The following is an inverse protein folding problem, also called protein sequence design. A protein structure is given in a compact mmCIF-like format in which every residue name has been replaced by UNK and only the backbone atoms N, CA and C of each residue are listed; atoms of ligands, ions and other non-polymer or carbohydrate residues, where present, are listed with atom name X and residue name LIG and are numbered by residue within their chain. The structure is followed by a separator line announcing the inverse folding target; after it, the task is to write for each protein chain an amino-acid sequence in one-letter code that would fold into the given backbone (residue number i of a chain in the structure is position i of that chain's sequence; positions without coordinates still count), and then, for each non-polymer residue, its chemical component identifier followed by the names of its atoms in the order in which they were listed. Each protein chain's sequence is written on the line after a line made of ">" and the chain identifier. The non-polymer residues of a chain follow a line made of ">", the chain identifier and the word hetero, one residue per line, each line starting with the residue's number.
data_IF_503498159318
#
_entry.id   IF_503498159318
#
_cell.length_a   1.000
_cell.length_b   1.000
_cell.length_c   1.000
_cell.angle_alpha   90.00
_cell.angle_beta   90.00
_cell.angle_gamma   90.00
#
_symmetry.space_group_name_H-M   'P 1'
#
loop_
_entity.id
_entity.type
_entity.pdbx_description
1 polymer ?
#
# COMPACT_ATOMS: atom_id res chain seq x y z
N UNK A 1 -7.18 -14.27 -4.29
CA UNK A 1 -6.03 -13.68 -5.17
C UNK A 1 -5.03 -15.18 -5.85
N UNK A 2 -4.75 -15.12 -6.96
CA UNK A 2 -3.30 -16.08 -7.43
C UNK A 2 -2.18 -15.52 -7.01
N UNK A 3 -1.71 -16.75 -6.21
CA UNK A 3 0.04 -16.19 -5.87
C UNK A 3 0.68 -16.72 -6.97
N UNK A 4 1.47 -15.67 -7.56
CA UNK A 4 2.24 -15.84 -9.13
C UNK A 4 3.37 -14.95 -8.23
N UNK A 5 4.46 -15.42 -9.91
CA UNK A 5 5.80 -15.16 -9.03
C UNK A 5 5.97 -13.66 -9.08
N UNK A 6 5.43 -12.86 -9.50
CA UNK A 6 5.73 -11.44 -9.74
C UNK A 6 5.51 -11.31 -8.37
N UNK A 7 4.24 -10.94 -7.35
CA UNK A 7 3.73 -11.14 -6.18
C UNK A 7 5.20 -11.96 -5.14
N UNK A 8 5.67 -12.77 -5.53
CA UNK A 8 6.41 -13.34 -4.53
C UNK A 8 7.92 -12.14 -4.96
N UNK A 9 7.98 -11.61 -6.14
CA UNK A 9 9.13 -10.94 -6.62
C UNK A 9 8.96 -9.82 -5.95
N UNK A 10 7.90 -8.89 -5.51
CA UNK A 10 7.46 -7.84 -5.18
C UNK A 10 8.04 -7.75 -3.37
N UNK A 11 6.98 -9.10 -2.83
CA UNK A 11 7.23 -9.41 -1.24
C UNK A 11 8.84 -9.25 -1.01
N UNK A 12 9.44 -9.79 -2.12
CA UNK A 12 11.03 -10.30 -1.56
C UNK A 12 11.50 -8.39 -1.34
N UNK A 13 11.21 -7.50 -1.73
CA UNK A 13 11.66 -5.91 -1.28
C UNK A 13 10.55 -5.26 -0.59
N UNK A 14 10.24 -6.09 -0.09
CA UNK A 14 9.04 -5.11 1.44
C UNK A 14 10.21 -5.57 2.85
N UNK A 15 9.69 -4.97 3.56
CA UNK A 15 10.53 -5.37 4.86
C UNK A 15 9.03 -5.49 5.47
N UNK A 16 9.57 -6.27 6.58
CA UNK A 16 8.73 -7.10 8.04
C UNK A 16 7.86 -6.16 8.02
N UNK A 17 6.94 -6.58 8.94
CA UNK A 17 5.78 -5.52 9.13
C UNK A 17 4.45 -5.95 9.55
N UNK A 18 3.34 -5.27 9.70
CA UNK A 18 2.19 -6.13 9.50
C UNK A 18 1.11 -6.68 8.50
N UNK A 19 2.14 -6.98 7.66
CA UNK A 19 1.67 -7.30 6.41
C UNK A 19 2.42 -8.13 5.86
N UNK A 20 3.90 -8.52 6.16
CA UNK A 20 4.48 -9.44 5.54
C UNK A 20 5.88 -9.82 6.99
N UNK A 21 5.72 -11.04 6.75
CA UNK A 21 6.96 -12.00 7.54
C UNK A 21 7.43 -13.01 7.07
N UNK A 22 8.47 -12.67 7.25
CA UNK A 22 9.86 -13.65 6.38
C UNK A 22 10.89 -14.83 7.32
N UNK A 23 10.49 -15.75 6.98
CA UNK A 23 11.31 -17.41 7.64
C UNK A 23 11.65 -17.76 7.07
N UNK A 24 13.06 -17.80 7.62
CA UNK A 24 14.36 -18.88 6.78
C UNK A 24 14.03 -20.05 6.66
N UNK A 25 13.41 -20.67 7.89
CA UNK A 25 12.85 -22.10 8.00
C UNK A 25 11.61 -22.60 8.18
N UNK A 26 11.11 -23.76 7.79
CA UNK A 26 10.02 -24.29 8.03
C UNK A 26 9.31 -24.32 9.07
N UNK A 27 8.02 -24.30 10.01
CA UNK A 27 7.41 -24.38 10.96
C UNK A 27 7.62 -26.01 11.36
N UNK A 28 7.62 -25.94 12.55
CA UNK A 28 8.09 -27.12 12.82
C UNK A 28 6.54 -27.69 13.44
N UNK A 29 5.83 -28.66 12.39
CA UNK A 29 4.37 -29.11 12.36
C UNK A 29 4.24 -30.16 12.59
N UNK A 30 5.11 -31.39 11.54
CA UNK A 30 4.75 -32.70 11.49
C UNK A 30 5.58 -33.10 12.65
N UNK A 31 4.50 -34.27 13.58
CA UNK A 31 5.05 -35.09 14.79
C UNK A 31 5.97 -33.86 16.00
N UNK A 32 5.59 -32.51 15.83
CA UNK A 32 6.28 -31.77 16.83
C UNK A 32 5.41 -32.09 17.72
N UNK A 33 5.92 -31.09 18.95
CA UNK A 33 5.29 -30.83 20.33
C UNK A 33 4.31 -29.65 20.23
N UNK A 34 3.13 -29.61 20.87
CA UNK A 34 2.51 -28.66 20.99
C UNK A 34 3.09 -27.26 20.98
N UNK A 35 4.44 -27.00 21.67
CA UNK A 35 5.02 -26.06 22.19
C UNK A 35 5.66 -25.05 20.90
N UNK A 36 6.30 -26.33 20.19
CA UNK A 36 6.60 -26.06 18.62
C UNK A 36 5.61 -25.42 17.23
N UNK A 37 4.75 -26.21 17.26
CA UNK A 37 2.76 -25.81 16.67
C UNK A 37 2.53 -24.28 17.15
N UNK A 38 3.11 -23.87 18.35
CA UNK A 38 2.63 -22.51 18.38
C UNK A 38 2.87 -21.72 18.03
N UNK A 39 4.10 -21.64 17.62
CA UNK A 39 5.07 -20.38 16.49
C UNK A 39 3.87 -20.40 15.52
N UNK A 40 3.21 -21.69 14.82
CA UNK A 40 2.47 -20.91 13.35
C UNK A 40 1.09 -20.32 13.84
N UNK A 41 0.52 -21.08 15.37
CA UNK A 41 -0.82 -20.81 15.27
C UNK A 41 -0.85 -18.93 15.49
N UNK A 42 -0.08 -18.78 16.66
CA UNK A 42 0.78 -17.46 16.93
C UNK A 42 0.69 -16.55 15.44
N UNK A 43 1.66 -16.75 14.90
CA UNK A 43 1.64 -15.73 13.46
C UNK A 43 1.09 -15.69 12.80
N UNK A 44 -0.24 -16.82 12.74
CA UNK A 44 -1.32 -16.94 11.49
C UNK A 44 -2.17 -15.79 12.94
N UNK A 45 -2.63 -16.39 14.08
CA UNK A 45 -3.46 -15.58 14.85
C UNK A 45 -3.47 -13.87 14.48
N UNK A 46 -1.77 -13.72 15.00
CA UNK A 46 -1.16 -12.05 15.16
C UNK A 46 -1.80 -11.57 13.64
N UNK A 47 -1.19 -11.71 12.64
CA UNK A 47 -1.87 -11.47 11.65
C UNK A 47 -3.41 -11.20 10.97
N UNK A 48 -3.94 -12.46 11.51
CA UNK A 48 -5.56 -12.74 11.24
C UNK A 48 -5.96 -10.90 12.44
N UNK A 49 -5.53 -10.96 13.21
CA UNK A 49 -6.01 -9.97 14.43
C UNK A 49 -5.42 -8.30 13.99
N UNK A 50 -4.52 -8.21 13.23
CA UNK A 50 -3.17 -6.94 12.95
C UNK A 50 -4.46 -5.97 12.24
N UNK A 51 -3.88 -4.69 12.70
CA UNK A 51 -4.52 -3.39 12.28
C UNK A 51 -3.62 -3.35 10.25
N UNK A 52 -4.38 -3.67 9.80
CA UNK A 52 -3.93 -3.65 8.40
C UNK A 52 -4.71 -2.97 7.16
N UNK A 53 -4.29 -2.83 6.28
CA UNK A 53 -5.12 -1.71 4.80
C UNK A 53 -5.29 -2.91 3.75
N UNK A 54 -3.97 -4.15 3.95
CA UNK A 54 -4.06 -5.11 2.74
C UNK A 54 -4.16 -6.56 3.45
N UNK A 55 -4.04 -7.91 2.18
CA UNK A 55 -3.96 -8.91 2.86
C UNK A 55 -2.71 -8.75 3.46
N UNK A 56 -2.06 -10.29 4.03
CA UNK A 56 -0.73 -10.15 4.79
C UNK A 56 -0.52 -11.41 3.95
N UNK A 57 0.85 -11.85 4.26
CA UNK A 57 1.71 -12.94 3.85
C UNK A 57 2.87 -13.02 4.73
N UNK A 58 3.11 -14.40 5.18
CA UNK A 58 3.97 -15.01 5.67
C UNK A 58 4.80 -15.76 4.57
N UNK A 59 6.26 -15.66 4.22
CA UNK A 59 6.98 -16.21 3.20
C UNK A 59 7.95 -17.14 3.63
N UNK A 60 7.59 -18.43 3.73
CA UNK A 60 8.84 -19.76 4.28
C UNK A 60 10.03 -19.99 3.75
N UNK A 61 11.10 -20.26 4.13
CA UNK A 61 12.21 -20.24 2.79
C UNK A 61 12.56 -18.84 2.91
N UNK A 62 12.61 -18.24 3.42
CA UNK A 62 12.94 -17.02 3.02
C UNK A 62 13.71 -16.03 4.06
N UNK A 63 15.67 -15.82 3.99
CA UNK A 63 16.05 -14.65 4.90
C UNK A 63 15.86 -13.55 4.46
N UNK A 64 15.54 -12.69 5.36
CA UNK A 64 15.55 -11.30 5.66
C UNK A 64 16.79 -11.03 5.38
N UNK A 65 16.50 -9.51 4.52
CA UNK A 65 17.48 -8.83 3.88
C UNK A 65 17.56 -7.24 3.98
N UNK A 66 18.33 -7.00 5.07
CA UNK A 66 17.44 -5.51 5.57
C UNK A 66 18.30 -4.57 4.58
N UNK A 67 17.05 -3.66 4.08
CA UNK A 67 17.50 -2.34 2.89
C UNK A 67 17.90 -3.32 1.11
N UNK A 68 17.15 -4.16 0.68
CA UNK A 68 17.93 -5.03 -0.44
C UNK A 68 16.99 -6.15 -0.47
N UNK A 69 16.75 -6.92 -1.23
CA UNK A 69 16.26 -7.99 -1.89
C UNK A 69 16.40 -9.34 -0.95
N UNK A 70 15.35 -9.93 -0.23
CA UNK A 70 15.36 -10.75 0.35
C UNK A 70 16.22 -11.98 -0.31
N UNK A 71 16.34 -13.02 0.59
CA UNK A 71 17.29 -14.26 -0.05
C UNK A 71 16.37 -15.39 0.26
N UNK A 72 15.86 -16.03 -0.99
CA UNK A 72 15.22 -17.37 -1.16
C UNK A 72 16.60 -18.43 -0.79
N UNK A 73 16.34 -19.37 0.53
CA UNK A 73 17.31 -20.31 1.05
C UNK A 73 16.08 -21.59 0.73
N UNK A 74 15.05 -21.53 0.72
CA UNK A 74 14.34 -22.55 -0.08
C UNK A 74 13.85 -23.04 1.79
N UNK A 75 12.63 -24.57 1.47
CA UNK A 75 12.57 -25.14 2.46
C UNK A 75 12.40 -26.94 1.70
N UNK A 76 12.98 -27.82 3.00
CA UNK A 76 12.86 -29.46 2.72
C UNK A 76 11.36 -30.19 2.81
N UNK A 77 10.91 -29.47 4.00
CA UNK A 77 9.69 -30.18 4.52
C UNK A 77 8.45 -29.26 3.80
N UNK A 78 7.50 -29.81 3.32
CA UNK A 78 6.30 -29.26 2.60
C UNK A 78 5.10 -29.45 3.88
N UNK A 79 4.28 -28.72 4.03
CA UNK A 79 2.95 -28.94 5.03
C UNK A 79 2.12 -29.06 4.28
N UNK A 80 0.96 -29.66 4.44
CA UNK A 80 -0.28 -29.63 3.77
C UNK A 80 -1.42 -28.91 4.54
N UNK A 81 -2.04 -27.82 3.66
CA UNK A 81 -2.61 -26.75 3.72
C UNK A 81 -4.12 -27.10 4.62
N UNK A 82 -4.55 -28.79 3.98
CA UNK A 82 -5.85 -28.79 4.99
C UNK A 82 -5.61 -29.52 6.14
N UNK A 83 -4.36 -29.61 6.67
CA UNK A 83 -4.20 -30.27 8.21
C UNK A 83 -3.74 -28.74 9.37
N UNK A 84 -3.18 -28.17 8.51
CA UNK A 84 -2.85 -26.85 8.70
C UNK A 84 -4.37 -25.89 9.18
N UNK A 85 -5.43 -25.84 8.24
CA UNK A 85 -6.55 -25.01 8.19
C UNK A 85 -7.20 -26.20 9.52
N UNK A 86 -7.64 -27.52 9.39
CA UNK A 86 -7.98 -28.26 10.55
C UNK A 86 -7.24 -27.90 11.81
N UNK A 87 -6.24 -27.77 11.85
CA UNK A 87 -5.37 -27.43 13.35
C UNK A 87 -5.51 -26.36 13.90
N UNK A 88 -5.80 -25.21 13.39
CA UNK A 88 -5.79 -24.04 13.65
C UNK A 88 -7.37 -23.63 14.03
N UNK A 89 -8.18 -23.49 13.14
CA UNK A 89 -10.02 -23.67 12.96
C UNK A 89 -10.55 -24.54 14.02
N UNK A 90 -10.08 -25.97 14.41
CA UNK A 90 -10.48 -26.14 15.85
C UNK A 90 -10.11 -25.96 17.53
N UNK A 91 -8.96 -24.75 17.04
CA UNK A 91 -8.64 -24.37 18.49
C UNK A 91 -9.15 -22.75 18.53
N UNK A 92 -9.57 -21.97 17.50
CA UNK A 92 -10.09 -20.52 17.45
C UNK A 92 -11.65 -20.55 17.69
N UNK A 93 -11.76 -19.46 18.60
CA UNK A 93 -13.45 -19.25 18.58
C UNK A 93 -14.25 -18.93 17.18
N UNK A 94 -13.72 -18.32 16.19
CA UNK A 94 -14.18 -18.47 14.88
C UNK A 94 -13.16 -19.08 13.98
N UNK A 95 -13.41 -19.39 12.43
CA UNK A 95 -12.32 -20.01 11.78
C UNK A 95 -11.85 -18.99 11.23
N UNK A 96 -10.44 -19.29 10.62
CA UNK A 96 -9.50 -18.20 10.20
C UNK A 96 -9.19 -18.31 8.65
N UNK A 97 -9.23 -17.45 8.46
CA UNK A 97 -9.49 -17.51 6.59
C UNK A 97 -8.13 -17.07 6.16
N UNK A 98 -7.42 -18.42 5.62
CA UNK A 98 -5.94 -18.51 5.07
C UNK A 98 -6.20 -19.16 4.11
N UNK A 99 -4.68 -19.51 3.66
CA UNK A 99 -4.18 -20.48 2.80
C UNK A 99 -2.69 -20.61 2.57
N UNK A 100 -2.24 -21.70 3.05
CA UNK A 100 -1.16 -22.50 2.96
C UNK A 100 -0.77 -23.32 1.50
N UNK A 101 0.35 -22.51 0.70
CA UNK A 101 0.26 -23.16 -0.51
C UNK A 101 2.09 -22.89 -1.11
N UNK A 102 2.25 -24.16 -1.45
CA UNK A 102 3.85 -24.82 -1.62
C UNK A 102 3.71 -24.48 -3.08
N UNK A 103 4.88 -23.57 -3.61
CA UNK A 103 5.19 -23.11 -4.36
C UNK A 103 7.01 -23.04 -4.71
N UNK A 104 7.38 -23.34 -5.88
CA UNK A 104 8.64 -23.24 -6.54
C UNK A 104 9.11 -22.13 -7.14
N UNK A 105 9.95 -21.56 -6.68
CA UNK A 105 10.85 -19.62 -7.05
C UNK A 105 12.22 -19.91 -7.16
N UNK A 106 12.66 -19.65 -8.10
CA UNK A 106 14.04 -19.99 -8.01
C UNK A 106 14.69 -20.77 -8.04
N UNK A 107 14.04 -22.03 -8.75
CA UNK A 107 14.35 -23.58 -8.27
C UNK A 107 14.42 -24.18 -6.86
N UNK A 108 14.24 -23.48 -5.93
CA UNK A 108 14.11 -24.22 -4.38
C UNK A 108 12.44 -23.94 -4.10
N UNK A 109 12.16 -24.83 -2.97
CA UNK A 109 10.47 -25.24 -2.62
C UNK A 109 10.94 -23.70 -1.53
N UNK A 110 9.55 -22.67 -1.54
CA UNK A 110 9.16 -21.81 -0.43
C UNK A 110 7.48 -22.36 -0.26
N UNK A 111 7.34 -21.59 1.00
CA UNK A 111 5.76 -21.83 1.25
C UNK A 111 5.30 -20.38 1.11
N UNK A 112 3.91 -20.17 0.90
CA UNK A 112 3.49 -18.95 1.36
C UNK A 112 2.03 -19.04 1.90
N UNK A 113 2.27 -18.54 3.09
CA UNK A 113 0.74 -18.43 3.96
C UNK A 113 -0.22 -17.12 3.36
N UNK A 114 -0.91 -17.05 3.02
CA UNK A 114 -1.73 -16.06 2.81
C UNK A 114 -3.27 -15.62 3.64
N UNK A 115 -3.00 -14.31 4.47
CA UNK A 115 -4.31 -14.19 5.12
C UNK A 115 -5.15 -13.03 4.66
N UNK A 116 -6.13 -12.80 4.02
CA UNK A 116 -7.24 -11.68 4.09
C UNK A 116 -7.59 -11.39 4.79
N UNK A 117 -7.74 -9.50 5.47
CA UNK A 117 -8.49 -9.10 6.05
C UNK A 117 -9.69 -9.64 6.36
N UNK A 118 -10.20 -10.06 7.16
CA UNK A 118 -11.37 -10.69 8.19
C UNK A 118 -11.93 -9.70 9.11
N UNK A 119 -13.33 -10.49 9.81
CA UNK A 119 -13.71 -10.35 10.98
C UNK A 119 -12.59 -10.42 11.90
N UNK A 120 -12.59 -9.72 13.22
CA UNK A 120 -11.60 -9.80 14.27
C UNK A 120 -12.68 -9.60 15.18
N UNK A 121 -12.54 -9.48 16.92
CA UNK A 121 -10.92 -10.42 17.22
C UNK A 121 -11.44 -12.11 16.77
N UNK A 122 -10.28 -12.78 16.83
CA UNK A 122 -10.00 -14.07 17.23
C UNK A 122 -9.09 -14.51 18.03
N UNK A 123 -9.00 -15.47 18.74
CA UNK A 123 -8.79 -15.93 19.89
C UNK A 123 -8.64 -17.49 20.28
N UNK A 124 -7.88 -18.28 21.03
CA UNK A 124 -8.07 -19.82 21.32
C UNK A 124 -9.34 -19.52 22.09
N UNK A 125 -10.15 -20.50 22.18
CA UNK A 125 -10.84 -21.10 22.86
C UNK A 125 -10.73 -21.89 24.14
N UNK A 126 -8.87 -22.50 24.38
CA UNK A 126 -8.48 -23.12 25.06
C UNK A 126 -6.73 -22.50 25.19
N UNK A 127 -6.09 -22.81 26.08
CA UNK A 127 -5.01 -22.80 26.40
C UNK A 127 -4.22 -23.87 25.06
N UNK A 128 -2.98 -23.55 24.70
CA UNK A 128 -2.65 -24.31 23.35
C UNK A 128 -0.85 -24.17 24.10
N UNK A 129 -0.49 -25.24 24.54
CA UNK A 129 1.30 -24.58 24.61
C UNK A 129 1.25 -23.24 25.31
N UNK A 130 2.20 -22.86 24.67
CA UNK A 130 2.31 -21.16 25.30
C UNK A 130 1.59 -20.11 25.09
N UNK A 131 0.39 -20.39 24.22
CA UNK A 131 -0.43 -19.84 24.27
C UNK A 131 -1.31 -19.69 24.89
N UNK A 132 -2.49 -18.47 25.50
CA UNK A 132 -3.48 -18.35 26.60
C UNK A 132 -4.73 -18.18 25.92
N UNK A 133 -5.99 -18.88 26.31
CA UNK A 133 -6.65 -18.80 25.79
C UNK A 133 -7.76 -17.12 25.99
N UNK A 134 -8.61 -17.06 25.73
CA UNK A 134 -9.12 -15.43 25.41
C UNK A 134 -7.97 -14.42 25.67
N UNK A 135 -6.90 -14.67 24.79
CA UNK A 135 -5.75 -13.47 24.72
C UNK A 135 -6.23 -13.88 22.98
N UNK A 136 -6.31 -11.80 22.90
CA UNK A 136 -5.89 -11.32 21.37
C UNK A 136 -4.60 -11.36 20.89
N UNK A 137 -4.09 -11.88 19.94
CA UNK A 137 -2.62 -11.92 19.89
C UNK A 137 -2.46 -10.89 18.48
N UNK A 138 -1.82 -10.11 18.20
CA UNK A 138 -2.23 -9.30 17.12
C UNK A 138 -0.46 -8.88 16.69
N UNK A 139 -0.39 -8.41 15.32
CA UNK A 139 1.01 -7.70 15.15
C UNK A 139 1.15 -6.31 15.38
N UNK A 140 2.33 -5.83 15.99
CA UNK A 140 2.99 -4.61 15.85
C UNK A 140 4.17 -4.21 15.41
N UNK A 141 3.99 -3.99 13.94
CA UNK A 141 5.53 -3.80 13.41
C UNK A 141 5.75 -5.19 12.49
N UNK A 142 7.05 -5.92 13.55
CA UNK A 142 7.39 -6.85 13.30
C UNK A 142 7.34 -8.04 13.95
N UNK A 143 6.55 -7.55 14.87
CA UNK A 143 6.59 -8.30 16.46
C UNK A 143 5.27 -9.13 16.66
N UNK A 144 4.88 -10.02 17.52
CA UNK A 144 3.79 -9.92 17.94
C UNK A 144 3.45 -9.66 19.63
N UNK A 145 2.20 -9.05 19.70
CA UNK A 145 2.10 -8.24 20.67
C UNK A 145 0.77 -8.56 20.96
N UNK A 146 0.30 -8.72 22.48
CA UNK A 146 -1.03 -8.55 22.68
C UNK A 146 -2.50 -7.60 22.76
N UNK A 147 -3.40 -7.73 22.42
CA UNK A 147 -3.83 -6.58 22.06
C UNK A 147 -4.51 -6.26 23.74
N UNK A 148 -4.92 -4.71 23.86
CA UNK A 148 -5.54 -4.19 24.80
C UNK A 148 -6.95 -4.22 24.89
N UNK A 149 -7.84 -3.73 25.83
CA UNK A 149 -9.18 -3.58 26.05
C UNK A 149 -9.58 -2.69 25.08
N UNK A 150 -9.12 -1.60 25.05
CA UNK A 150 -9.70 -0.40 23.98
C UNK A 150 -9.34 -1.00 22.40
N UNK A 151 -7.97 -2.09 22.48
CA UNK A 151 -7.74 -2.60 20.67
C UNK A 151 -9.28 -3.83 20.64
N UNK A 152 -9.30 -4.35 21.68
CA UNK A 152 -10.25 -5.52 21.60
C UNK A 152 -11.63 -4.98 21.28
N UNK A 153 -12.30 -3.80 22.13
CA UNK A 153 -13.30 -3.00 21.92
C UNK A 153 -13.74 -2.49 20.32
N UNK A 154 -12.46 -1.71 19.61
CA UNK A 154 -12.61 -1.06 18.39
C UNK A 154 -12.18 -2.62 17.54
N UNK A 155 -11.98 -3.85 17.69
CA UNK A 155 -11.79 -4.60 16.87
C UNK A 155 -13.17 -5.16 16.70
N UNK A 156 -14.11 -5.38 17.89
CA UNK A 156 -15.63 -6.04 17.83
C UNK A 156 -16.40 -4.99 17.08
N UNK A 157 -16.26 -3.36 17.12
CA UNK A 157 -16.97 -2.49 17.00
C UNK A 157 -16.66 -1.82 15.10
N UNK A 158 -15.75 -2.46 14.57
CA UNK A 158 -15.36 -2.18 13.57
C UNK A 158 -16.69 -3.21 12.66
N UNK A 159 -16.78 -1.91 11.54
CA UNK A 159 -17.63 -2.92 10.67
C UNK A 159 -17.10 -3.72 9.68
N UNK A 160 -17.50 -4.31 9.93
CA UNK A 160 -16.86 -5.45 8.41
C UNK A 160 -17.03 -4.97 7.16
N UNK A 161 -15.85 -4.47 7.24
CA UNK A 161 -15.46 -4.34 5.72
C UNK A 161 -15.70 -5.42 4.89
N UNK A 162 -16.53 -5.56 3.68
CA UNK A 162 -16.41 -6.45 3.02
C UNK A 162 -15.39 -5.87 1.93
N UNK A 163 -14.36 -6.10 1.79
CA UNK A 163 -13.40 -5.71 1.08
C UNK A 163 -14.45 -5.92 -0.31
N UNK A 164 -15.37 -4.88 -1.12
CA UNK A 164 -15.67 -4.66 -2.28
C UNK A 164 -14.61 -4.71 -3.08
N UNK A 165 -13.82 -5.08 -4.01
CA UNK A 165 -12.80 -4.76 -5.03
C UNK A 165 -12.51 -3.75 -5.04
N UNK A 166 -12.10 -2.76 -4.84
CA UNK A 166 -12.65 -0.85 -5.10
C UNK A 166 -12.22 -1.26 -6.67
N UNK A 167 -13.23 -0.98 -7.11
CA UNK A 167 -13.59 -0.76 -8.74
C UNK A 167 -13.09 0.78 -9.22
N UNK A 168 -11.61 1.11 -9.35
CA UNK A 168 -10.91 2.26 -9.71
C UNK A 168 -11.28 2.67 -10.84
N UNK A 169 -12.88 3.10 -11.10
CA UNK A 169 -12.38 4.18 -13.05
C UNK A 169 -11.68 5.50 -13.11
N UNK A 170 -10.84 5.64 -13.80
CA UNK A 170 -9.73 6.25 -13.74
C UNK A 170 -9.84 7.13 -15.21
N UNK A 171 -10.71 8.23 -15.46
CA UNK A 171 -11.20 9.13 -16.90
C UNK A 171 -10.55 10.19 -16.81
N UNK A 172 -10.18 11.14 -18.13
CA UNK A 172 -10.54 12.29 -18.07
C UNK A 172 -11.83 12.69 -17.92
N UNK A 173 -11.72 14.12 -17.05
CA UNK A 173 -12.93 15.10 -16.78
C UNK A 173 -12.52 16.42 -17.09
N UNK A 174 -13.82 16.98 -17.61
CA UNK A 174 -14.18 18.45 -17.40
C UNK A 174 -13.78 18.81 -16.04
N UNK A 175 -12.69 19.63 -16.26
CA UNK A 175 -12.63 20.43 -14.65
C UNK A 175 -13.81 21.18 -14.26
N UNK A 176 -14.83 21.87 -14.79
CA UNK A 176 -15.62 22.98 -14.27
C UNK A 176 -16.99 21.98 -13.86
N UNK A 177 -16.99 20.72 -14.88
CA UNK A 177 -18.53 20.12 -14.34
C UNK A 177 -18.39 18.71 -14.09
N UNK A 178 -17.12 18.49 -13.74
CA UNK A 178 -16.19 17.10 -13.21
C UNK A 178 -16.64 15.92 -13.90
N UNK A 179 -17.62 16.13 -15.33
CA UNK A 179 -18.16 14.74 -16.11
C UNK A 179 -17.20 14.54 -16.79
N UNK A 180 -17.42 12.81 -17.46
CA UNK A 180 -16.36 12.18 -18.35
C UNK A 180 -15.99 12.60 -19.32
N UNK A 181 -14.90 12.96 -19.37
CA UNK A 181 -14.78 13.32 -20.93
C UNK A 181 -14.37 11.98 -22.06
N UNK A 182 -14.08 12.15 -23.31
CA UNK A 182 -13.89 10.71 -24.31
C UNK A 182 -12.32 10.15 -23.53
N UNK A 183 -12.14 9.37 -23.54
CA UNK A 183 -10.91 7.98 -23.13
C UNK A 183 -10.00 8.55 -24.34
N UNK A 184 -9.98 9.40 -25.26
CA UNK A 184 -9.14 9.96 -26.22
C UNK A 184 -9.13 11.40 -26.26
N UNK A 185 -8.19 12.04 -25.58
CA UNK A 185 -8.08 13.93 -26.02
C UNK A 185 -6.87 13.92 -27.05
N UNK A 186 -7.89 14.73 -27.69
CA UNK A 186 -6.50 15.46 -28.31
C UNK A 186 -5.91 16.53 -28.28
N UNK A 187 -4.40 16.64 -27.88
CA UNK A 187 -3.85 18.29 -27.85
C UNK A 187 -2.99 18.77 -28.80
N UNK A 188 -3.69 19.86 -29.09
CA UNK A 188 -3.54 20.27 -30.22
C UNK A 188 -2.11 21.09 -30.07
N UNK A 189 -0.48 21.02 -30.00
CA UNK A 189 -0.08 21.61 -30.13
C UNK A 189 0.33 22.70 -30.67
N UNK A 190 0.73 23.78 -30.00
CA UNK A 190 0.76 25.41 -30.78
C UNK A 190 2.55 25.40 -30.74
N UNK A 191 2.89 25.88 -31.71
CA UNK A 191 4.50 26.32 -32.08
C UNK A 191 4.24 27.73 -31.56
N UNK A 192 4.94 28.66 -30.77
CA UNK A 192 4.81 30.17 -30.28
C UNK A 192 6.49 30.45 -30.52
N UNK A 193 6.55 31.33 -31.38
CA UNK A 193 7.52 32.10 -31.31
C UNK A 193 7.80 32.90 -30.61
N UNK A 194 8.17 33.23 -28.99
CA UNK A 194 8.23 34.12 -28.89
C UNK A 194 10.16 34.67 -28.47
N UNK A 195 10.40 35.93 -28.80
CA UNK A 195 11.75 36.42 -28.30
C UNK A 195 12.28 36.09 -27.57
N UNK A 196 13.72 35.81 -27.34
CA UNK A 196 14.44 35.44 -26.76
C UNK A 196 14.74 36.69 -25.12
N UNK A 197 14.07 36.32 -23.81
CA UNK A 197 13.93 37.42 -22.60
C UNK A 197 14.90 38.46 -23.21
N UNK A 198 15.87 38.15 -23.36
CA UNK A 198 16.97 39.17 -23.80
C UNK A 198 17.17 40.60 -24.99
N UNK A 199 15.79 39.81 -25.50
CA UNK A 199 15.61 40.73 -26.96
C UNK A 199 14.04 41.73 -26.51
N UNK A 200 13.68 41.45 -25.55
CA UNK A 200 12.21 41.86 -24.91
C UNK A 200 12.83 43.20 -24.49
N UNK A 201 12.52 44.68 -24.99
CA UNK A 201 12.72 45.50 -24.03
C UNK A 201 12.37 45.79 -22.68
N UNK A 202 12.65 46.56 -21.65
CA UNK A 202 12.33 46.79 -20.86
C UNK A 202 11.48 48.32 -20.91
N UNK A 203 10.40 48.33 -19.91
CA UNK A 203 9.77 49.24 -20.03
C UNK A 203 10.41 50.48 -19.28
N UNK A 204 10.90 51.58 -20.31
CA UNK A 204 11.67 52.43 -19.48
C UNK A 204 10.75 53.99 -19.22
N UNK A 205 9.76 54.53 -18.40
CA UNK A 205 9.09 55.72 -18.45
C UNK A 205 10.08 56.64 -18.44
N UNK A 206 10.28 57.19 -19.81
CA UNK A 206 11.47 58.18 -20.13
C UNK A 206 9.82 59.49 -20.30
N UNK A 207 9.42 60.12 -19.18
CA UNK A 207 8.83 61.18 -19.17
C UNK A 207 9.21 61.84 -17.78
N UNK A 208 10.38 62.60 -17.59
CA UNK A 208 10.64 63.80 -16.99
C UNK A 208 9.82 64.61 -16.88
N UNK A 209 8.56 64.95 -16.57
CA UNK A 209 7.55 65.60 -16.12
C UNK A 209 7.45 65.90 -14.72
N UNK A 210 8.56 66.95 -14.17
CA UNK A 210 8.12 66.73 -13.21
C UNK A 210 6.96 68.40 -12.92
N UNK A 211 6.23 67.51 -12.04
CA UNK A 211 5.65 68.62 -10.97
C UNK A 211 5.22 67.82 -9.91
N UNK A 212 5.38 68.11 -8.45
CA UNK A 212 5.50 67.41 -7.26
C UNK A 212 4.34 67.02 -7.19
N UNK A 213 4.58 66.19 -6.12
CA UNK A 213 3.48 65.48 -4.94
C UNK A 213 3.67 64.03 -4.94
N UNK A 214 4.85 63.43 -4.19
CA UNK A 214 5.45 62.25 -4.04
C UNK A 214 4.18 61.10 -3.50
N UNK A 215 3.69 60.45 -4.94
CA UNK A 215 3.21 59.03 -4.99
C UNK A 215 4.46 58.51 -5.94
N UNK A 216 5.03 58.26 -6.28
CA UNK A 216 6.29 57.31 -7.43
C UNK A 216 4.68 55.73 -7.76
N UNK A 217 4.00 56.14 -8.41
CA UNK A 217 3.85 54.73 -8.69
C UNK A 217 4.86 53.70 -9.48
N UNK A 218 5.08 52.60 -8.66
CA UNK A 218 5.48 51.04 -8.38
C UNK A 218 5.50 51.00 -10.25
N UNK A 219 6.86 51.66 -10.65
CA UNK A 219 7.52 51.06 -12.29
C UNK A 219 7.38 49.69 -12.26
N UNK A 220 6.54 48.89 -12.65
CA UNK A 220 6.91 47.44 -12.95
C UNK A 220 7.89 47.45 -14.54
N UNK A 221 9.23 47.59 -14.09
CA UNK A 221 10.34 47.91 -15.54
C UNK A 221 10.32 46.42 -16.46
N UNK A 222 10.22 45.36 -15.81
CA UNK A 222 9.26 43.89 -15.94
C UNK A 222 7.83 43.68 -17.06
N UNK A 223 7.63 44.32 -16.92
CA UNK A 223 5.98 44.09 -17.46
C UNK A 223 5.94 43.29 -18.50
N UNK A 224 7.07 43.72 -19.43
CA UNK A 224 6.74 43.05 -21.26
C UNK A 224 7.32 41.25 -21.01
N UNK A 225 8.70 41.38 -20.17
CA UNK A 225 9.16 40.15 -20.28
C UNK A 225 8.40 39.13 -19.35
N UNK A 226 7.46 39.52 -18.19
CA UNK A 226 6.75 38.79 -17.21
C UNK A 226 5.48 38.63 -18.09
N UNK A 227 4.82 39.50 -18.88
CA UNK A 227 3.59 39.63 -19.83
C UNK A 227 4.29 37.89 -21.46
N UNK A 228 5.60 38.15 -21.58
CA UNK A 228 6.24 37.30 -22.24
C UNK A 228 5.95 36.02 -21.80
N UNK A 229 6.40 35.81 -20.35
CA UNK A 229 6.51 34.54 -19.32
C UNK A 229 5.25 34.11 -19.30
N UNK A 230 4.10 34.72 -18.69
CA UNK A 230 2.77 34.51 -18.62
C UNK A 230 2.58 33.78 -19.64
N UNK A 231 2.35 34.67 -21.16
CA UNK A 231 1.62 34.45 -22.62
C UNK A 231 2.29 32.85 -22.67
N UNK A 232 3.55 32.56 -22.31
CA UNK A 232 3.73 31.62 -22.91
C UNK A 232 3.51 29.95 -21.82
N UNK A 233 3.55 30.69 -20.75
CA UNK A 233 2.72 29.52 -20.11
C UNK A 233 1.31 29.18 -20.20
N UNK A 234 0.86 30.15 -19.95
CA UNK A 234 -0.94 30.16 -20.79
C UNK A 234 -1.28 29.56 -21.30
N UNK A 235 -0.57 29.47 -23.13
CA UNK A 235 -0.81 29.02 -24.10
C UNK A 235 0.51 27.85 -24.73
N UNK A 236 1.11 27.45 -23.73
CA UNK A 236 1.87 25.83 -24.27
C UNK A 236 1.38 24.60 -22.97
N UNK A 237 0.95 25.63 -21.72
CA UNK A 237 0.25 24.46 -20.82
C UNK A 237 -1.18 24.18 -20.94
N UNK A 238 -1.56 23.21 -21.65
CA UNK A 238 -2.94 22.91 -21.34
C UNK A 238 -3.18 21.56 -20.22
N UNK A 239 -3.77 22.41 -19.00
CA UNK A 239 -4.43 21.16 -17.88
C UNK A 239 -4.68 20.23 -18.22
N UNK A 240 -4.66 18.91 -17.41
CA UNK A 240 -5.30 17.56 -18.08
C UNK A 240 -5.67 17.42 -16.91
N UNK A 241 -6.96 16.98 -16.81
CA UNK A 241 -7.98 16.48 -15.46
C UNK A 241 -7.74 15.21 -15.37
N UNK A 242 -7.45 14.58 -14.78
CA UNK A 242 -8.04 12.90 -13.87
C UNK A 242 -8.60 12.99 -12.59
N UNK A 243 -10.21 12.21 -13.43
CA UNK A 243 -11.21 11.71 -11.79
C UNK A 243 -10.59 10.51 -11.77
N UNK A 244 -10.70 10.37 -10.27
CA UNK A 244 -10.74 8.63 -10.25
C UNK A 244 -12.06 8.90 -9.24
N UNK A 245 -12.73 7.87 -9.67
CA UNK A 245 -14.04 7.04 -9.12
C UNK A 245 -13.99 6.14 -8.66
N UNK A 246 -14.54 5.59 -7.46
CA UNK A 246 -14.80 4.11 -7.05
C UNK A 246 -16.15 4.10 -7.48
N UNK A 247 -16.28 2.60 -8.28
CA UNK A 247 -17.54 2.33 -8.48
C UNK A 247 -17.54 0.98 -8.18
N UNK A 248 -16.94 0.49 -7.01
CA UNK A 248 -16.96 -0.78 -6.52
C UNK A 248 -17.79 -0.65 -5.44
N UNK A 249 -18.76 -1.66 -4.97
CA UNK A 249 -19.60 -1.77 -3.96
C UNK A 249 -19.36 -2.21 -3.06
#
# INVERSE_FOLDING_TARGET
>A
MKIDNQLIESLLYEEEGVELDLKEEQYKFIKAIDDDKCELLKDVLAFANAWRRSDAFILVGVKDVKGGRSLIVGITDLLDDASIQQFINTKTNRPIIFSYQNLSFEGKKIAVIHIPIQQRPIYLKKDFGKLKSDTVYLRRGSSTAIADIDEISKMGTSPHIEVGKPELDVFFANPSTRTRLSNRQSIKSLVLEIPPKSSIPDYSSENNDSYGIGISPSTNYSYYKELAHFTKITKLVSPLFIAVGNTGS
#
